data_IF_667863358270
#
_entry.id   IF_667863358270
#
_cell.length_a   1.000
_cell.length_b   1.000
_cell.length_c   1.000
_cell.angle_alpha   90.00
_cell.angle_beta   90.00
_cell.angle_gamma   90.00
#
_symmetry.space_group_name_H-M   'P 1'
#
loop_
_entity.id
_entity.type
_entity.pdbx_description
1 polymer ?
#
# COMPACT_ATOMS: atom_id res chain seq x y z
N UNK A 1 16.59 -6.82 -14.49
CA UNK A 1 15.31 -7.09 -14.59
C UNK A 1 14.88 -6.28 -12.95
N UNK A 2 14.13 -5.30 -12.47
CA UNK A 2 14.61 -5.31 -11.06
C UNK A 2 12.74 -6.09 -10.38
N UNK A 3 13.74 -7.01 -9.98
CA UNK A 3 13.08 -7.72 -9.21
C UNK A 3 12.19 -6.64 -7.93
N UNK A 4 10.66 -6.73 -8.31
CA UNK A 4 9.85 -6.02 -7.31
C UNK A 4 9.87 -7.34 -6.22
N UNK A 5 10.43 -7.06 -5.42
CA UNK A 5 10.32 -7.67 -3.73
C UNK A 5 9.14 -6.90 -3.19
N UNK A 6 8.54 -7.95 -2.48
CA UNK A 6 7.44 -7.16 -1.85
C UNK A 6 8.05 -6.05 -0.52
N UNK A 7 7.92 -5.19 -0.66
CA UNK A 7 9.00 -4.34 -0.09
C UNK A 7 7.81 -4.09 1.42
N UNK A 8 8.28 -4.54 2.15
CA UNK A 8 8.25 -3.95 3.78
C UNK A 8 7.73 -2.30 4.01
N UNK A 9 6.83 -1.85 3.81
CA UNK A 9 6.86 -0.47 4.35
C UNK A 9 6.21 -0.59 5.47
N UNK A 10 7.36 0.15 6.02
CA UNK A 10 7.45 0.00 7.67
C UNK A 10 6.17 0.80 8.20
N UNK A 11 5.78 1.05 9.53
CA UNK A 11 4.59 1.29 10.29
C UNK A 11 5.05 3.09 9.99
N UNK A 12 5.84 3.55 10.35
CA UNK A 12 5.95 4.52 11.03
C UNK A 12 6.50 5.14 8.99
N UNK A 13 5.87 4.84 8.36
CA UNK A 13 5.47 5.32 6.66
C UNK A 13 4.81 5.74 6.25
N UNK A 14 3.75 4.82 7.15
CA UNK A 14 2.46 4.99 6.43
C UNK A 14 1.89 6.49 7.24
N UNK A 15 1.10 7.25 5.75
CA UNK A 15 0.53 8.46 6.15
C UNK A 15 -1.06 8.12 6.90
N UNK A 16 -0.60 8.72 7.83
CA UNK A 16 -1.70 8.96 9.14
C UNK A 16 -2.38 10.18 9.16
N UNK A 17 -3.52 10.77 9.64
CA UNK A 17 -4.16 12.16 9.49
C UNK A 17 -3.34 13.14 10.21
N UNK A 18 -2.25 12.58 10.70
CA UNK A 18 -1.53 13.71 11.78
C UNK A 18 -0.09 13.68 10.79
N UNK A 19 0.37 12.82 10.09
CA UNK A 19 1.53 12.50 9.40
C UNK A 19 1.24 12.10 7.97
N UNK A 20 0.93 12.99 6.81
CA UNK A 20 0.83 12.47 5.32
C UNK A 20 1.63 12.11 4.54
N UNK A 21 3.33 12.12 5.18
CA UNK A 21 4.59 12.49 4.29
C UNK A 21 4.11 12.58 2.73
N UNK A 22 3.29 13.71 2.40
CA UNK A 22 2.72 13.61 1.31
C UNK A 22 3.92 13.24 -0.11
N UNK A 23 5.19 13.99 0.34
CA UNK A 23 6.51 14.10 -0.93
C UNK A 23 6.88 12.45 -0.91
N UNK A 24 7.25 11.78 0.45
CA UNK A 24 7.19 10.01 -0.29
C UNK A 24 6.48 9.56 -0.49
N UNK A 25 5.13 9.96 -0.08
CA UNK A 25 4.22 8.49 -1.01
C UNK A 25 3.87 9.68 -2.42
N UNK A 26 3.80 10.58 -2.83
CA UNK A 26 4.12 10.92 -3.92
C UNK A 26 5.18 9.96 -4.85
N UNK A 27 6.39 10.23 -4.29
CA UNK A 27 7.41 9.54 -5.18
C UNK A 27 6.81 7.95 -5.21
N UNK A 28 6.44 7.59 -4.36
CA UNK A 28 6.39 5.85 -4.19
C UNK A 28 5.18 5.91 -5.12
N UNK A 29 4.13 6.53 -5.80
CA UNK A 29 3.10 6.50 -6.50
C UNK A 29 3.86 6.99 -8.05
N UNK A 30 4.53 7.54 -7.88
CA UNK A 30 5.39 7.65 -9.53
C UNK A 30 6.13 6.65 -9.59
N UNK A 31 6.88 5.81 -8.73
CA UNK A 31 7.44 5.03 -9.19
C UNK A 31 7.32 3.54 -9.27
N UNK A 32 6.15 2.54 -8.65
CA UNK A 32 5.04 1.99 -9.11
C UNK A 32 4.90 1.65 -10.72
N UNK A 33 5.65 0.61 -11.31
CA UNK A 33 4.65 0.81 -12.68
C UNK A 33 3.09 0.30 -12.92
N UNK A 34 2.79 0.55 -14.45
CA UNK A 34 1.68 0.00 -14.31
C UNK A 34 1.38 -1.26 -14.53
N UNK A 35 0.28 -1.65 -13.53
CA UNK A 35 0.36 -3.51 -14.00
C UNK A 35 1.04 -4.08 -12.96
N UNK A 36 1.37 -3.04 -12.04
CA UNK A 36 2.16 -3.69 -9.98
C UNK A 36 1.26 -3.45 -9.51
N UNK A 37 1.89 -4.54 -8.48
CA UNK A 37 0.87 -3.89 -7.37
C UNK A 37 1.96 -4.06 -6.10
N UNK A 38 1.65 -3.10 -5.22
CA UNK A 38 2.51 -2.88 -4.14
C UNK A 38 1.99 -3.74 -3.15
N UNK A 39 2.52 -4.31 -2.01
CA UNK A 39 1.85 -5.04 -0.63
C UNK A 39 2.49 -4.20 0.62
N UNK A 40 1.71 -4.54 1.24
CA UNK A 40 1.78 -3.46 2.71
C UNK A 40 1.21 -4.88 4.00
N UNK A 41 2.06 -5.37 4.79
CA UNK A 41 1.64 -6.17 5.93
C UNK A 41 1.69 -5.57 7.18
N UNK A 42 0.42 -6.26 7.89
CA UNK A 42 -0.06 -5.80 9.03
C UNK A 42 -0.51 -6.69 10.05
N UNK A 43 -0.55 -6.31 11.40
CA UNK A 43 -0.95 -7.28 12.19
C UNK A 43 -2.45 -7.64 12.55
N UNK A 44 -3.10 -6.78 12.46
CA UNK A 44 -4.25 -6.53 12.64
C UNK A 44 -5.60 -6.19 11.28
N UNK A 45 -6.70 -6.39 11.63
CA UNK A 45 -7.66 -6.35 10.97
C UNK A 45 -7.94 -4.59 10.87
N UNK A 46 -8.01 -4.17 11.90
CA UNK A 46 -8.43 -2.73 12.06
C UNK A 46 -7.69 -1.83 11.45
N UNK A 47 -6.50 -2.21 11.81
CA UNK A 47 -4.87 -1.26 11.27
C UNK A 47 -5.18 -1.54 9.34
N UNK A 48 -5.00 -2.25 8.61
CA UNK A 48 -4.83 -2.34 7.38
C UNK A 48 -5.85 -1.72 6.93
N UNK A 49 -7.52 -2.13 7.48
CA UNK A 49 -8.60 -0.97 6.49
C UNK A 49 -8.12 0.41 7.35
N UNK A 50 -7.56 1.13 8.09
CA UNK A 50 -7.50 2.48 8.41
C UNK A 50 -6.49 2.86 7.29
N UNK A 51 -5.32 2.10 7.29
CA UNK A 51 -4.48 2.55 6.39
C UNK A 51 -4.90 2.68 4.96
N UNK A 52 -5.88 1.55 4.53
CA UNK A 52 -6.29 1.54 3.17
C UNK A 52 -6.88 3.13 2.74
N UNK A 53 -7.71 3.68 3.81
CA UNK A 53 -8.31 4.95 3.55
C UNK A 53 -7.52 6.10 3.91
N UNK A 54 -6.40 6.33 4.25
CA UNK A 54 -5.05 6.92 4.37
C UNK A 54 -4.24 6.66 2.72
N UNK A 55 -4.18 5.79 2.31
CA UNK A 55 -3.25 6.00 1.24
C UNK A 55 -4.38 5.60 -0.31
N UNK A 56 -5.61 5.57 -0.17
CA UNK A 56 -6.34 6.40 -1.16
C UNK A 56 -6.77 7.78 -1.22
N UNK A 57 -6.75 8.28 0.32
CA UNK A 57 -7.01 9.72 -0.01
C UNK A 57 -5.52 10.49 -0.21
N UNK A 58 -4.46 10.20 0.06
CA UNK A 58 -3.37 10.41 -0.38
C UNK A 58 -3.01 10.33 -1.91
N UNK A 59 -3.75 9.76 -2.58
CA UNK A 59 -3.35 9.19 -3.95
C UNK A 59 -4.41 10.30 -4.72
N UNK A 60 -5.58 10.32 -4.26
CA UNK A 60 -6.59 10.69 -4.41
C UNK A 60 -5.96 12.47 -4.25
N UNK A 61 -5.14 13.28 -3.42
CA UNK A 61 -4.39 14.31 -3.56
C UNK A 61 -4.03 15.29 -4.31
N UNK A 62 -3.34 13.82 -4.65
CA UNK A 62 -2.29 14.02 -5.86
C UNK A 62 -2.09 13.37 -7.13
N UNK A 63 -3.44 13.38 -7.74
CA UNK A 63 -4.67 13.10 -8.58
C UNK A 63 -4.07 11.98 -9.61
N UNK A 64 -3.46 10.50 -8.07
CA UNK A 64 -3.49 9.25 -8.87
C UNK A 64 -4.40 8.26 -8.51
N UNK A 65 -5.23 7.48 -9.72
CA UNK A 65 -6.08 6.64 -9.23
C UNK A 65 -5.70 5.39 -9.20
N UNK A 66 -5.45 4.34 -8.02
CA UNK A 66 -5.04 3.46 -7.69
C UNK A 66 -6.80 2.25 -7.10
N UNK A 67 -6.15 1.11 -7.11
CA UNK A 67 -6.83 0.49 -6.84
C UNK A 67 -6.69 -0.28 -5.05
N UNK A 68 -6.90 -1.06 -4.49
CA UNK A 68 -6.40 -1.74 -3.37
C UNK A 68 -7.64 -2.43 -3.40
N UNK A 69 -6.59 -3.86 -2.74
CA UNK A 69 -7.54 -5.11 -1.62
C UNK A 69 -6.68 -5.27 -0.53
N UNK A 70 -7.61 -5.59 0.39
CA UNK A 70 -7.42 -5.95 1.41
C UNK A 70 -7.48 -8.01 1.85
N UNK A 71 -6.67 -8.69 2.08
CA UNK A 71 -6.51 -10.23 2.28
C UNK A 71 -6.11 -10.57 3.31
N UNK A 72 -6.42 -11.64 4.16
CA UNK A 72 -6.20 -12.16 5.44
C UNK A 72 -4.58 -13.12 4.87
N UNK A 73 -3.66 -12.51 5.25
CA UNK A 73 -2.44 -13.58 5.58
C UNK A 73 -2.07 -14.73 5.86
N UNK A 74 -2.98 -15.70 4.92
CA UNK A 74 -2.63 -17.38 5.01
C UNK A 74 -0.94 -17.25 5.04
N UNK A 75 -0.38 -18.09 6.36
CA UNK A 75 1.31 -18.26 6.42
C UNK A 75 1.72 -19.12 5.46
N UNK A 76 0.72 -20.47 4.67
CA UNK A 76 0.79 -21.01 3.82
C UNK A 76 1.16 -20.82 2.24
N UNK A 77 0.29 -19.61 2.09
CA UNK A 77 0.23 -18.90 0.64
C UNK A 77 1.32 -17.57 0.74
N UNK A 78 1.75 -16.97 1.44
CA UNK A 78 2.45 -15.52 1.88
C UNK A 78 3.08 -15.57 2.67
N UNK A 79 4.02 -16.94 3.59
CA UNK A 79 5.21 -16.77 4.32
C UNK A 79 4.74 -15.80 6.00
N UNK A 80 3.46 -15.29 5.81
CA UNK A 80 3.30 -14.46 7.12
C UNK A 80 1.64 -15.14 7.66
N UNK A 81 1.93 -14.37 8.86
CA UNK A 81 0.64 -14.23 9.45
C UNK A 81 0.41 -12.79 9.51
N UNK A 82 -1.34 -12.51 9.11
CA UNK A 82 -2.01 -11.35 9.67
C UNK A 82 -2.90 -10.86 8.72
N UNK A 83 -2.12 -9.56 8.05
CA UNK A 83 -3.26 -8.64 6.81
C UNK A 83 -2.67 -8.09 6.16
N UNK A 84 -3.04 -7.85 4.50
CA UNK A 84 -1.98 -7.30 3.29
C UNK A 84 -2.90 -6.61 2.77
N UNK A 85 -2.16 -5.44 2.38
CA UNK A 85 -2.99 -4.34 1.74
C UNK A 85 -2.41 -4.61 0.24
N UNK A 86 -3.16 -4.57 -0.75
CA UNK A 86 -2.27 -4.44 -2.01
C UNK A 86 -2.66 -3.08 -2.62
N UNK A 87 -2.24 -2.50 -3.44
CA UNK A 87 -2.72 -1.53 -4.10
C UNK A 87 -1.56 -1.46 -5.43
N UNK A 88 -2.38 -0.52 -6.29
CA UNK A 88 -1.72 -0.21 -8.26
C UNK A 88 -2.33 0.67 -8.81
N UNK A 89 -1.56 1.51 -9.49
CA UNK A 89 -2.50 2.51 -10.40
C UNK A 89 -3.53 1.67 -11.16
N UNK A 90 -4.36 2.33 -11.44
CA UNK A 90 -5.28 2.21 -12.41
C UNK A 90 -4.99 2.27 -13.88
N UNK A 91 -4.92 1.46 -14.57
CA UNK A 91 -4.24 1.31 -16.35
C UNK A 91 -5.31 2.52 -16.80
N UNK A 92 -5.18 3.93 -17.36
CA UNK A 92 -5.46 4.66 -18.23
C UNK A 92 -6.09 4.25 -19.65
#
# INVERSE_FOLDING_TARGET
>A
MKDYKSEYVDIDDVPTRKNQRLSVWRQRFSEVPEGKAVMLHYNTRQRVHQVRGSVRSVARHHGVRIQTRIIHAEPAIHGMEGWLLYWWKESS
#
